data_IF_029476553522
#
_entry.id   IF_029476553522
#
_cell.length_a   1.000
_cell.length_b   1.000
_cell.length_c   1.000
_cell.angle_alpha   90.00
_cell.angle_beta   90.00
_cell.angle_gamma   90.00
#
_symmetry.space_group_name_H-M   'P 1'
#
loop_
_entity.id
_entity.type
_entity.pdbx_description
1 polymer ?
#
# COMPACT_ATOMS: atom_id res chain seq x y z
N UNK A 1 -9.30 21.02 17.52
CA UNK A 1 -8.88 19.54 17.49
C UNK A 1 -7.11 19.27 17.32
N UNK A 2 -7.15 19.91 15.61
CA UNK A 2 -5.82 19.40 15.35
C UNK A 2 -4.12 20.15 16.02
N UNK A 3 -5.16 21.65 16.61
CA UNK A 3 -3.96 22.30 17.40
C UNK A 3 -3.31 21.95 19.06
N UNK A 4 -4.90 21.38 19.07
CA UNK A 4 -4.54 20.92 20.53
C UNK A 4 -4.08 19.69 21.11
N UNK A 5 -3.86 18.77 19.76
CA UNK A 5 -3.04 17.66 19.89
C UNK A 5 -1.99 17.62 19.66
N UNK A 6 -1.20 18.73 19.02
CA UNK A 6 -0.17 19.30 18.58
C UNK A 6 0.66 19.75 20.14
N UNK A 7 0.08 20.83 20.89
CA UNK A 7 0.24 21.57 21.85
C UNK A 7 0.49 20.20 22.95
N UNK A 8 -0.94 19.54 23.26
CA UNK A 8 -0.85 18.07 24.00
C UNK A 8 0.50 17.37 23.59
N UNK A 9 1.03 17.17 22.50
CA UNK A 9 2.08 16.12 21.99
C UNK A 9 3.66 16.98 22.58
N UNK A 10 3.74 18.49 22.07
CA UNK A 10 4.74 18.90 22.37
C UNK A 10 4.95 18.85 23.93
N UNK A 11 4.24 18.91 24.55
CA UNK A 11 4.06 18.81 26.13
C UNK A 11 4.11 17.75 26.86
N UNK A 12 3.91 16.21 26.22
CA UNK A 12 4.15 15.21 27.22
C UNK A 12 5.12 14.25 26.52
N UNK A 13 5.33 15.02 25.01
CA UNK A 13 6.44 13.74 24.38
C UNK A 13 5.70 12.98 23.35
N UNK A 14 4.72 13.53 22.87
CA UNK A 14 4.08 12.24 22.18
C UNK A 14 4.09 11.73 20.72
N UNK A 15 4.34 10.87 20.24
CA UNK A 15 4.13 11.39 18.67
C UNK A 15 2.81 11.70 18.24
N UNK A 16 2.85 12.56 17.01
CA UNK A 16 1.61 13.42 15.93
C UNK A 16 1.66 12.94 14.95
N UNK A 17 0.70 12.43 14.36
CA UNK A 17 0.84 12.02 12.90
C UNK A 17 -0.14 13.01 12.31
N UNK A 18 0.07 13.78 11.45
CA UNK A 18 -0.99 14.23 10.80
C UNK A 18 -0.76 13.34 9.20
N UNK A 19 -1.93 12.94 8.31
CA UNK A 19 -2.01 12.77 7.21
C UNK A 19 -3.23 13.45 6.35
N UNK A 20 -2.47 13.24 5.27
CA UNK A 20 -2.84 13.92 4.26
C UNK A 20 -2.79 15.14 3.90
N UNK A 21 -1.41 16.22 4.41
CA UNK A 21 -1.52 17.15 4.47
C UNK A 21 -1.99 18.25 3.21
N UNK A 22 -1.54 18.01 2.07
CA UNK A 22 -2.49 18.29 0.74
C UNK A 22 -3.23 18.95 0.53
N UNK A 23 -3.79 18.08 1.64
CA UNK A 23 -5.60 18.53 1.34
C UNK A 23 -5.76 19.67 2.56
N UNK A 24 -5.02 20.15 3.00
CA UNK A 24 -5.35 20.80 4.36
C UNK A 24 -3.84 21.91 4.59
N UNK A 25 -3.62 22.64 2.98
CA UNK A 25 -2.73 23.51 3.02
C UNK A 25 -3.01 24.95 3.88
N UNK A 26 -4.14 25.43 3.52
CA UNK A 26 -4.64 26.05 4.92
C UNK A 26 -3.62 26.18 6.54
N UNK A 27 -4.62 24.99 6.75
CA UNK A 27 -3.40 24.43 8.01
C UNK A 27 -2.25 24.46 8.38
N UNK A 28 -1.52 23.79 7.14
CA UNK A 28 -0.28 23.82 7.84
C UNK A 28 0.75 24.93 7.64
N UNK A 29 0.06 26.31 7.23
CA UNK A 29 0.80 27.27 7.60
C UNK A 29 0.43 28.14 8.87
N UNK A 30 -0.62 27.65 9.36
CA UNK A 30 -0.69 27.64 10.98
C UNK A 30 -0.21 26.54 11.34
N UNK A 31 0.23 25.77 11.20
CA UNK A 31 1.61 24.87 11.67
C UNK A 31 2.53 25.16 11.92
N UNK A 32 3.00 25.51 10.62
CA UNK A 32 4.77 26.41 10.65
C UNK A 32 4.70 27.30 11.66
N UNK A 33 4.08 27.82 11.87
CA UNK A 33 4.02 29.44 13.10
C UNK A 33 3.78 28.23 14.27
N UNK A 34 3.35 27.72 14.23
CA UNK A 34 2.97 26.99 15.85
C UNK A 34 4.83 26.37 16.13
N UNK A 35 5.09 25.90 14.88
CA UNK A 35 6.56 24.93 14.79
C UNK A 35 7.69 26.23 15.30
N UNK A 36 7.64 27.14 14.49
CA UNK A 36 8.68 28.59 14.99
C UNK A 36 8.09 29.41 16.55
N UNK A 37 6.95 29.24 16.85
CA UNK A 37 7.16 29.45 18.19
C UNK A 37 7.36 28.83 19.49
N UNK A 38 7.48 27.58 18.95
CA UNK A 38 8.10 26.39 19.93
C UNK A 38 9.51 26.45 20.28
N UNK A 39 9.57 26.89 21.84
CA UNK A 39 10.94 27.34 22.21
C UNK A 39 11.53 25.75 22.72
N UNK A 40 10.49 25.11 23.81
CA UNK A 40 11.12 24.15 24.45
C UNK A 40 10.34 22.87 24.07
N UNK A 41 10.42 21.95 23.04
CA UNK A 41 9.90 20.54 22.84
C UNK A 41 9.95 19.53 23.92
N UNK A 42 9.39 18.89 24.31
CA UNK A 42 9.93 17.56 25.22
C UNK A 42 11.09 16.76 24.26
N UNK A 43 11.66 16.27 24.39
CA UNK A 43 12.57 15.58 24.23
C UNK A 43 12.16 14.60 23.17
N UNK A 44 10.95 13.50 24.05
CA UNK A 44 10.94 12.35 23.03
C UNK A 44 9.23 12.99 22.28
N UNK A 45 9.12 14.25 22.07
CA UNK A 45 8.09 14.76 21.24
C UNK A 45 8.89 14.32 19.81
N UNK A 46 7.98 13.97 18.47
CA UNK A 46 7.62 13.27 17.19
C UNK A 46 6.44 14.16 16.27
N UNK A 47 6.85 14.48 15.40
CA UNK A 47 6.04 15.18 14.76
C UNK A 47 5.93 14.49 13.22
N UNK A 48 4.76 13.93 12.77
CA UNK A 48 5.26 13.24 11.47
C UNK A 48 4.22 13.73 10.75
N UNK A 49 4.55 13.79 9.21
CA UNK A 49 3.62 14.43 8.55
C UNK A 49 3.40 13.40 6.91
N UNK A 50 2.26 13.29 6.36
CA UNK A 50 2.07 12.72 5.00
C UNK A 50 1.39 13.56 4.33
N UNK A 51 2.07 13.67 2.65
CA UNK A 51 1.78 14.44 1.81
C UNK A 51 2.46 14.25 0.47
N UNK A 52 0.97 14.35 -0.20
CA UNK A 52 1.42 14.28 -1.78
C UNK A 52 2.29 15.70 -1.82
N UNK A 53 2.98 15.41 -3.11
CA UNK A 53 4.24 16.33 -3.91
C UNK A 53 2.68 17.76 -3.82
N UNK A 54 3.12 19.15 -3.74
CA UNK A 54 2.36 20.21 -3.89
C UNK A 54 3.05 21.10 -3.83
N UNK A 55 2.69 22.24 -5.03
CA UNK A 55 3.59 23.46 -5.15
C UNK A 55 2.93 24.33 -3.93
N UNK A 56 2.32 24.59 -3.12
CA UNK A 56 1.97 25.41 -2.28
C UNK A 56 2.05 24.69 -0.70
N UNK A 57 3.13 23.63 -0.41
CA UNK A 57 3.76 23.32 0.65
C UNK A 57 4.21 24.32 1.19
N UNK A 58 4.27 24.32 2.89
CA UNK A 58 4.72 25.79 3.17
C UNK A 58 6.36 25.00 3.38
N UNK A 59 7.29 26.19 3.28
CA UNK A 59 8.98 26.08 2.47
C UNK A 59 9.63 26.20 3.88
N UNK A 60 9.40 26.77 4.84
CA UNK A 60 9.87 26.21 6.41
C UNK A 60 9.20 25.11 6.82
N UNK A 61 8.00 24.44 6.84
CA UNK A 61 8.28 23.45 7.07
C UNK A 61 8.97 21.98 6.76
N UNK A 62 9.18 22.96 5.22
CA UNK A 62 9.95 21.51 3.71
C UNK A 62 11.12 21.95 4.52
N UNK A 63 12.66 22.88 4.51
CA UNK A 63 13.86 23.27 5.39
C UNK A 63 14.04 22.19 6.26
N UNK A 64 13.18 22.48 7.60
CA UNK A 64 13.27 22.18 9.13
C UNK A 64 13.23 20.59 9.01
N UNK A 65 12.30 19.85 8.18
CA UNK A 65 11.96 18.65 8.27
C UNK A 65 13.13 17.20 7.08
N UNK A 66 13.05 16.14 8.14
CA UNK A 66 13.63 15.03 7.41
C UNK A 66 12.67 14.84 6.17
N UNK A 67 13.21 14.46 5.04
CA UNK A 67 12.14 13.66 3.94
C UNK A 67 12.50 12.93 3.78
N UNK A 68 11.58 11.97 3.50
CA UNK A 68 11.44 10.01 2.92
C UNK A 68 10.58 10.59 2.02
N UNK A 69 10.99 10.43 0.88
CA UNK A 69 9.89 9.32 -0.54
C UNK A 69 9.79 8.41 -0.67
N UNK A 70 8.71 7.96 -0.47
CA UNK A 70 7.82 6.20 -0.20
C UNK A 70 7.48 6.41 -2.26
N UNK A 71 8.51 5.72 -3.05
CA UNK A 71 8.43 5.12 -4.37
C UNK A 71 8.07 3.92 -3.84
N UNK A 72 6.53 3.26 -5.17
CA UNK A 72 6.69 1.90 -5.25
C UNK A 72 7.81 1.21 -5.51
N UNK A 73 8.33 -0.12 -5.00
CA UNK A 73 9.24 -0.89 -5.50
C UNK A 73 9.74 -0.38 -7.07
N UNK A 74 10.93 -0.41 -7.44
CA UNK A 74 11.22 -0.07 -9.25
C UNK A 74 11.58 -1.56 -9.65
N UNK A 75 10.74 -1.58 -10.79
CA UNK A 75 11.34 -2.95 -11.29
C UNK A 75 10.55 -3.94 -10.97
N UNK A 76 10.14 -5.27 -12.04
CA UNK A 76 9.53 -6.41 -11.53
C UNK A 76 9.69 -7.35 -10.66
N UNK A 77 11.16 -7.50 -10.75
CA UNK A 77 11.68 -8.52 -9.71
C UNK A 77 11.43 -7.94 -8.33
N UNK A 78 11.47 -7.02 -7.90
CA UNK A 78 11.66 -5.65 -6.85
C UNK A 78 10.08 -6.13 -6.20
N UNK A 79 9.27 -6.14 -7.13
CA UNK A 79 7.68 -6.06 -6.91
C UNK A 79 7.29 -7.16 -6.74
N UNK A 80 7.56 -8.51 -7.38
CA UNK A 80 7.42 -9.39 -6.97
C UNK A 80 8.11 -10.02 -5.76
N UNK A 81 8.68 -9.75 -5.37
CA UNK A 81 9.55 -10.16 -4.11
C UNK A 81 9.19 -9.13 -2.94
N UNK A 82 8.37 -8.17 -2.92
CA UNK A 82 7.64 -7.19 -2.49
C UNK A 82 6.35 -8.11 -2.03
N UNK A 83 5.52 -8.48 -3.28
CA UNK A 83 4.46 -8.82 -3.33
C UNK A 83 4.41 -10.28 -2.57
N UNK A 84 5.39 -11.37 -2.75
CA UNK A 84 5.59 -12.53 -2.37
C UNK A 84 6.22 -12.64 -0.90
N UNK A 85 6.88 -12.03 -0.64
CA UNK A 85 7.75 -11.91 0.30
C UNK A 85 6.33 -11.59 1.49
N UNK A 86 5.95 -10.87 1.50
CA UNK A 86 4.67 -10.72 2.45
C UNK A 86 3.84 -11.72 2.61
N UNK A 87 3.79 -12.55 1.60
CA UNK A 87 2.76 -14.14 1.91
C UNK A 87 3.08 -14.34 3.34
N UNK A 88 2.74 -15.22 4.39
CA UNK A 88 3.22 -15.73 5.69
C UNK A 88 3.09 -17.31 4.69
N UNK A 89 3.68 -17.73 5.22
CA UNK A 89 3.90 -19.06 5.27
C UNK A 89 2.41 -20.19 5.65
N UNK A 90 1.72 -19.89 6.49
CA UNK A 90 0.57 -20.30 6.05
C UNK A 90 -0.42 -19.82 5.14
N UNK A 91 -0.22 -18.99 4.85
CA UNK A 91 -1.08 -18.71 3.68
C UNK A 91 -0.72 -19.12 2.50
N UNK A 92 0.23 -19.91 2.35
CA UNK A 92 0.69 -20.94 1.14
C UNK A 92 0.53 -22.39 1.32
N UNK A 93 0.08 -22.48 2.79
CA UNK A 93 -0.55 -23.83 3.00
C UNK A 93 -2.06 -24.07 3.36
N UNK A 94 -2.86 -23.18 3.21
CA UNK A 94 -4.08 -23.32 3.19
C UNK A 94 -4.72 -24.03 2.53
N UNK A 95 -3.92 -24.16 0.86
CA UNK A 95 -5.32 -24.86 0.04
C UNK A 95 -4.32 -27.01 -0.15
N UNK A 96 -4.66 -28.20 0.35
CA UNK A 96 -4.14 -29.12 -0.41
C UNK A 96 -3.88 -29.07 -1.60
N UNK A 97 -4.07 -28.55 -2.48
CA UNK A 97 -4.27 -28.94 -3.86
C UNK A 97 -2.83 -28.75 -4.37
N UNK A 98 -2.23 -29.82 -5.23
CA UNK A 98 -0.78 -29.14 -5.90
C UNK A 98 -0.56 -28.13 -6.13
N UNK A 99 -1.19 -27.89 -7.01
CA UNK A 99 -1.05 -26.46 -7.86
C UNK A 99 -1.14 -25.06 -7.07
N UNK A 100 -1.59 -25.21 -5.89
CA UNK A 100 -1.71 -23.91 -5.45
C UNK A 100 -0.71 -22.72 -5.23
N UNK A 101 0.59 -23.95 -4.46
CA UNK A 101 1.25 -22.68 -4.37
C UNK A 101 2.23 -22.15 -5.54
N UNK A 102 1.91 -23.12 -6.76
CA UNK A 102 2.80 -22.86 -8.09
C UNK A 102 1.62 -21.58 -8.84
N UNK A 103 0.29 -21.48 -8.24
CA UNK A 103 -0.55 -20.34 -8.92
C UNK A 103 -0.53 -19.29 -8.08
N UNK A 104 -0.07 -19.58 -6.62
CA UNK A 104 -0.32 -17.84 -6.45
C UNK A 104 1.60 -17.55 -6.60
N UNK A 105 2.65 -17.98 -7.01
CA UNK A 105 3.75 -17.61 -7.40
C UNK A 105 3.18 -16.76 -9.14
N UNK A 106 2.23 -17.62 -9.93
CA UNK A 106 1.92 -17.20 -11.22
C UNK A 106 0.97 -15.84 -10.74
N UNK A 107 0.26 -16.01 -9.50
CA UNK A 107 -0.66 -14.59 -9.97
C UNK A 107 0.24 -13.79 -8.78
N UNK A 108 1.41 -14.07 -8.34
CA UNK A 108 2.27 -12.80 -7.65
C UNK A 108 3.19 -12.20 -8.81
N UNK A 109 3.67 -12.81 -9.52
CA UNK A 109 4.10 -12.38 -10.74
C UNK A 109 3.50 -11.62 -11.73
N UNK A 110 1.73 -12.37 -12.32
CA UNK A 110 0.91 -11.40 -12.54
C UNK A 110 0.72 -9.78 -12.23
N UNK A 111 0.35 -10.14 -11.10
CA UNK A 111 -0.12 -8.66 -10.12
C UNK A 111 1.37 -7.64 -10.37
N UNK A 112 2.40 -8.21 -10.66
CA UNK A 112 3.73 -7.34 -10.29
C UNK A 112 3.81 -6.57 -11.52
N UNK A 113 3.22 -7.55 -13.01
CA UNK A 113 3.30 -7.30 -13.78
C UNK A 113 2.55 -6.14 -14.20
N UNK A 114 0.87 -5.83 -13.74
CA UNK A 114 0.03 -4.92 -13.48
C UNK A 114 0.18 -4.01 -13.41
N UNK A 115 0.94 -3.96 -11.86
CA UNK A 115 1.31 -3.32 -11.35
C UNK A 115 2.50 -2.37 -12.13
N UNK A 116 3.43 -3.08 -12.69
CA UNK A 116 4.91 -2.11 -13.08
C UNK A 116 4.11 -1.74 -14.60
N UNK A 117 3.50 -2.12 -14.75
CA UNK A 117 2.47 -1.61 -16.56
C UNK A 117 2.09 0.05 -16.51
N UNK A 118 1.31 0.21 -15.28
CA UNK A 118 0.88 1.82 -14.71
C UNK A 118 2.01 2.49 -14.74
N UNK A 119 3.47 2.20 -14.65
CA UNK A 119 3.98 2.98 -14.73
C UNK A 119 4.39 3.91 -16.45
N UNK A 120 3.78 3.63 -17.30
CA UNK A 120 3.70 3.90 -18.55
C UNK A 120 2.27 4.59 -18.91
N UNK A 121 1.78 4.69 -18.00
CA UNK A 121 0.46 5.94 -18.24
C UNK A 121 -0.41 5.33 -19.11
N UNK A 122 -0.78 6.27 -20.07
CA UNK A 122 -1.92 6.01 -21.03
C UNK A 122 -1.07 5.37 -21.78
N UNK A 123 0.07 4.59 -22.21
CA UNK A 123 0.79 3.59 -23.40
C UNK A 123 0.48 2.08 -22.50
N UNK A 124 0.47 2.84 -21.27
CA UNK A 124 0.11 1.08 -20.35
C UNK A 124 -1.49 0.63 -20.26
N UNK A 125 -2.38 1.66 -19.93
CA UNK A 125 -3.46 1.54 -19.91
C UNK A 125 -4.34 2.80 -19.99
N UNK A 126 -6.04 2.59 -20.70
CA UNK A 126 -6.49 3.46 -21.35
C UNK A 126 -7.34 4.28 -19.79
N UNK A 127 -7.47 3.68 -19.41
CA UNK A 127 -7.53 3.85 -17.64
C UNK A 127 -7.38 3.29 -16.64
N UNK A 128 -6.00 3.74 -15.68
CA UNK A 128 -5.76 2.93 -14.92
C UNK A 128 -6.44 2.54 -13.55
N UNK A 129 -6.31 1.36 -13.14
CA UNK A 129 -7.30 1.34 -12.07
C UNK A 129 -5.83 0.69 -10.82
N UNK A 130 -6.41 0.92 -9.55
CA UNK A 130 -5.44 0.71 -8.73
C UNK A 130 -5.06 -0.89 -7.95
N UNK A 131 -4.46 -1.06 -8.93
CA UNK A 131 -4.18 -2.77 -8.39
C UNK A 131 -3.41 -2.70 -7.05
N UNK A 132 -4.03 -3.20 -5.63
CA UNK A 132 -3.51 -2.68 -4.83
C UNK A 132 -3.16 -4.50 -3.72
N UNK A 133 -2.76 -4.66 -2.69
CA UNK A 133 -2.82 -5.80 -1.84
C UNK A 133 -4.15 -6.65 -1.60
N UNK A 134 -4.88 -5.53 -1.46
CA UNK A 134 -6.30 -6.38 -1.11
C UNK A 134 -7.33 -6.94 -2.03
N UNK A 135 -6.90 -6.41 -3.74
CA UNK A 135 -7.11 -7.63 -4.68
C UNK A 135 -6.40 -8.78 -4.82
N UNK A 136 -5.23 -8.47 -4.73
CA UNK A 136 -4.39 -9.66 -4.59
C UNK A 136 -4.53 -10.73 -3.56
N UNK A 137 -5.74 -10.15 -2.47
CA UNK A 137 -6.02 -11.12 -1.25
C UNK A 137 -6.95 -12.24 -1.85
N UNK A 138 -7.75 -10.95 -2.26
CA UNK A 138 -9.25 -11.72 -3.05
C UNK A 138 -8.90 -12.74 -4.27
N UNK A 139 -7.98 -12.71 -5.01
CA UNK A 139 -7.93 -13.71 -5.94
C UNK A 139 -6.74 -14.39 -5.26
N UNK A 140 -5.93 -14.61 -4.29
CA UNK A 140 -5.55 -15.88 -3.24
C UNK A 140 -6.85 -16.86 -2.77
N UNK A 141 -7.78 -15.88 -2.28
CA UNK A 141 -8.96 -16.74 -1.48
C UNK A 141 -10.37 -17.01 -2.60
N UNK A 142 -10.01 -16.76 -3.77
CA UNK A 142 -10.60 -17.48 -5.16
C UNK A 142 -9.87 -18.73 -5.56
N UNK A 143 -8.72 -18.43 -5.76
CA UNK A 143 -7.93 -19.61 -5.97
C UNK A 143 -8.09 -20.75 -4.84
N UNK A 144 -7.70 -20.46 -3.27
CA UNK A 144 -8.06 -21.17 -2.26
C UNK A 144 -9.25 -22.12 -2.77
N UNK A 145 -10.59 -21.46 -2.22
CA UNK A 145 -12.27 -21.81 -2.79
C UNK A 145 -12.04 -22.92 -3.95
N UNK A 146 -11.81 -22.44 -5.56
CA UNK A 146 -11.60 -23.33 -6.29
C UNK A 146 -11.06 -24.52 -6.03
N UNK A 147 -10.04 -24.50 -5.83
CA UNK A 147 -8.89 -25.83 -5.84
C UNK A 147 -9.41 -26.05 -4.42
N UNK A 148 -9.70 -25.88 -3.50
CA UNK A 148 -10.35 -26.86 -2.55
C UNK A 148 -11.61 -27.75 -2.51
N UNK A 149 -13.00 -26.97 -3.62
CA UNK A 149 -13.81 -27.13 -4.19
C UNK A 149 -13.51 -28.61 -5.22
N UNK A 150 -12.07 -28.51 -5.58
CA UNK A 150 -11.87 -29.52 -7.08
C UNK A 150 -11.38 -30.82 -5.91
N UNK A 151 -10.26 -30.86 -4.64
CA UNK A 151 -10.23 -31.57 -4.42
C UNK A 151 -11.54 -32.32 -3.55
N UNK A 152 -12.24 -31.69 -2.96
CA UNK A 152 -13.46 -32.17 -2.29
C UNK A 152 -14.32 -33.03 -2.98
N UNK A 153 -14.19 -32.41 -4.77
CA UNK A 153 -14.80 -33.58 -5.74
C UNK A 153 -14.23 -34.61 -6.56
N UNK A 154 -12.78 -34.16 -6.49
CA UNK A 154 -11.84 -35.22 -6.51
C UNK A 154 -11.83 -35.04 -8.04
N UNK A 155 -11.95 -33.68 -8.63
CA UNK A 155 -11.79 -33.31 -9.70
C UNK A 155 -9.72 -33.18 -10.17
N UNK A 156 -9.33 -34.29 -10.87
CA UNK A 156 -8.00 -33.55 -10.83
C UNK A 156 -7.42 -32.43 -11.81
N UNK A 157 -8.42 -32.07 -12.23
CA UNK A 157 -8.50 -31.06 -13.34
C UNK A 157 -8.69 -29.48 -12.52
N UNK A 158 -7.90 -28.24 -12.93
CA UNK A 158 -8.06 -27.00 -12.58
C UNK A 158 -9.11 -26.07 -13.60
N UNK A 159 -9.97 -25.53 -12.52
CA UNK A 159 -11.36 -24.93 -13.39
C UNK A 159 -10.69 -23.86 -13.66
N UNK A 160 -10.18 -23.84 -14.85
CA UNK A 160 -9.34 -22.53 -15.67
C UNK A 160 -10.64 -21.70 -15.91
N UNK A 161 -11.31 -21.97 -16.14
CA UNK A 161 -12.35 -21.15 -16.80
C UNK A 161 -13.06 -20.25 -16.02
N UNK A 162 -13.41 -20.76 -14.51
CA UNK A 162 -14.17 -20.06 -13.28
C UNK A 162 -12.72 -19.11 -13.04
N UNK A 163 -11.36 -19.91 -12.86
CA UNK A 163 -10.33 -18.82 -12.05
C UNK A 163 -10.29 -17.70 -13.13
N UNK A 164 -10.11 -17.84 -14.67
CA UNK A 164 -9.69 -16.83 -15.32
C UNK A 164 -10.81 -15.79 -15.16
N UNK A 165 -12.09 -16.29 -15.37
CA UNK A 165 -13.18 -15.35 -15.27
C UNK A 165 -13.21 -14.42 -14.29
N UNK A 166 -13.01 -14.98 -13.16
CA UNK A 166 -13.28 -14.33 -11.73
C UNK A 166 -12.04 -13.43 -11.60
N UNK A 167 -10.85 -13.86 -12.07
CA UNK A 167 -9.63 -13.26 -11.96
C UNK A 167 -9.25 -11.68 -12.57
N UNK A 168 -9.58 -11.87 -13.85
CA UNK A 168 -9.93 -11.16 -15.07
C UNK A 168 -11.19 -10.29 -15.16
N UNK A 169 -12.09 -10.22 -14.07
CA UNK A 169 -13.47 -9.39 -14.19
C UNK A 169 -13.18 -8.60 -12.83
N UNK A 170 -13.05 -9.32 -11.81
CA UNK A 170 -12.40 -8.67 -10.38
C UNK A 170 -11.08 -7.62 -10.45
N UNK A 171 -10.38 -8.61 -11.36
CA UNK A 171 -9.02 -7.40 -11.83
C UNK A 171 -9.42 -6.13 -13.13
#
# INVERSE_FOLDING_TARGET
IALSLLETAIARGQWLMLQNCHLLVTFLRTLEKELDEMAKPHPDFRLWLTTDPTPTFPIGILQRSLKVVTEPPNGLKLNLHSTYFKLRSQSLDNCAHPAFRSLVYVLAFFHAVVQERRKYDKIGWNISYDFNESDFNVCIEILDTYLTKAVEARDPRIPWGSLKYLIGEVS
#
